data_IF_627600785258
#
_entry.id   IF_627600785258
#
_cell.length_a   1.000
_cell.length_b   1.000
_cell.length_c   1.000
_cell.angle_alpha   90.00
_cell.angle_beta   90.00
_cell.angle_gamma   90.00
#
_symmetry.space_group_name_H-M   'P 1'
#
loop_
_entity.id
_entity.type
_entity.pdbx_description
1 polymer ?
#
# COMPACT_ATOMS: atom_id res chain seq x y z
N UNK A 1 -3.46 1.63 15.82
CA UNK A 1 -4.38 0.69 14.74
C UNK A 1 -3.72 0.15 13.89
N UNK A 2 -3.03 -0.79 13.57
CA UNK A 2 -2.14 -1.18 12.22
C UNK A 2 -2.68 -1.72 11.38
N UNK A 3 -4.25 -2.80 11.44
CA UNK A 3 -4.68 -3.40 11.22
C UNK A 3 -5.39 -2.15 9.67
N UNK A 4 -6.30 -1.87 10.33
CA UNK A 4 -7.10 -0.59 9.54
C UNK A 4 -6.39 0.08 8.62
N UNK A 5 -4.64 0.29 9.30
CA UNK A 5 -4.04 1.07 8.02
C UNK A 5 -3.58 0.25 6.97
N UNK A 6 -3.23 -0.78 7.33
CA UNK A 6 -2.83 -2.16 6.07
C UNK A 6 -4.20 -2.32 5.28
N UNK A 7 -5.48 -1.86 5.73
CA UNK A 7 -6.60 -2.38 4.69
C UNK A 7 -7.17 -1.36 4.02
N UNK A 8 -6.48 0.08 4.79
CA UNK A 8 -6.61 1.33 3.72
C UNK A 8 -5.83 1.71 2.33
N UNK A 9 -4.50 0.66 2.64
CA UNK A 9 -4.12 0.41 1.37
C UNK A 9 -4.41 -0.04 0.23
N UNK A 10 -5.92 -0.71 0.27
CA UNK A 10 -6.74 -0.53 -0.85
C UNK A 10 -6.40 0.88 -1.66
N UNK A 11 -6.34 1.71 -1.23
CA UNK A 11 -5.65 2.79 -1.80
C UNK A 11 -4.91 2.93 -3.37
N UNK A 12 -4.02 1.14 -3.42
CA UNK A 12 -3.52 0.65 -4.41
C UNK A 12 -4.01 1.15 -6.17
N UNK A 13 -5.39 0.63 -5.44
CA UNK A 13 -6.25 0.39 -7.07
C UNK A 13 -6.68 1.74 -7.46
N UNK A 14 -7.11 2.30 -6.57
CA UNK A 14 -7.34 3.48 -6.82
C UNK A 14 -6.08 4.24 -7.82
N UNK A 15 -5.18 4.24 -7.55
CA UNK A 15 -3.27 4.73 -8.07
C UNK A 15 -3.64 4.17 -9.34
N UNK A 16 -3.60 2.60 -9.52
CA UNK A 16 -3.96 2.23 -10.76
C UNK A 16 -5.01 2.80 -11.88
N UNK A 17 -6.07 2.96 -11.14
CA UNK A 17 -7.28 3.43 -12.30
C UNK A 17 -6.80 4.87 -12.22
N UNK A 18 -6.21 5.67 -11.53
CA UNK A 18 -5.94 7.14 -11.78
C UNK A 18 -4.29 7.05 -12.95
N UNK A 19 -3.77 6.10 -12.41
CA UNK A 19 -2.48 6.14 -13.94
C UNK A 19 -2.95 5.94 -14.98
N UNK A 20 -3.97 5.04 -15.25
CA UNK A 20 -4.53 5.19 -16.37
C UNK A 20 -4.82 6.05 -16.97
N UNK A 21 -6.74 6.59 -16.17
CA UNK A 21 -6.77 7.78 -16.56
C UNK A 21 -5.81 9.05 -17.23
N UNK A 22 -4.93 9.15 -16.04
CA UNK A 22 -4.01 10.43 -16.57
C UNK A 22 -2.77 10.26 -17.53
N UNK A 23 -2.71 9.05 -17.86
CA UNK A 23 -1.82 8.34 -19.59
C UNK A 23 -2.64 8.86 -20.79
N UNK A 24 -3.60 9.52 -20.67
CA UNK A 24 -4.54 9.13 -21.84
C UNK A 24 -5.05 11.02 -22.11
N UNK A 25 -4.26 12.00 -21.25
CA UNK A 25 -4.66 13.33 -21.30
C UNK A 25 -3.48 14.12 -21.49
N UNK A 26 -2.92 13.38 -22.79
CA UNK A 26 -1.92 14.32 -23.25
C UNK A 26 -0.28 14.96 -22.93
N UNK A 27 -0.56 14.86 -21.46
CA UNK A 27 0.85 15.53 -20.88
C UNK A 27 1.55 14.19 -20.42
N UNK A 28 2.17 12.74 -21.19
CA UNK A 28 2.09 12.08 -21.04
C UNK A 28 3.56 12.25 -19.02
N UNK A 29 4.70 12.73 -20.01
CA UNK A 29 5.98 12.56 -18.83
C UNK A 29 5.43 12.87 -17.27
N UNK A 30 4.75 14.13 -16.80
CA UNK A 30 3.96 14.00 -15.95
C UNK A 30 2.79 12.97 -15.01
N UNK A 31 2.41 12.76 -16.31
CA UNK A 31 1.30 11.80 -15.43
C UNK A 31 1.99 10.58 -14.90
N UNK A 32 3.13 9.94 -16.20
CA UNK A 32 3.49 8.64 -15.54
C UNK A 32 4.45 9.05 -14.21
N UNK A 33 4.88 10.19 -13.83
CA UNK A 33 5.84 10.29 -12.99
C UNK A 33 4.45 10.41 -11.49
N UNK A 34 3.61 10.88 -12.10
CA UNK A 34 2.69 10.85 -10.59
C UNK A 34 1.90 9.65 -10.29
N UNK A 35 2.10 9.13 -11.36
CA UNK A 35 1.36 7.43 -11.31
C UNK A 35 2.00 6.25 -10.88
N UNK A 36 3.63 6.75 -11.12
CA UNK A 36 4.74 5.56 -10.37
C UNK A 36 4.60 6.17 -9.10
N UNK A 37 4.99 7.67 -8.54
CA UNK A 37 4.88 7.74 -7.31
C UNK A 37 3.72 7.58 -6.31
N UNK A 38 2.25 7.49 -7.16
CA UNK A 38 1.17 7.32 -6.47
C UNK A 38 1.01 5.48 -6.12
N UNK A 39 1.41 5.28 -6.75
CA UNK A 39 1.18 3.36 -6.76
C UNK A 39 2.85 3.19 -5.74
N UNK A 40 4.22 3.45 -5.90
CA UNK A 40 4.90 3.55 -4.37
C UNK A 40 4.35 3.54 -3.15
N UNK A 41 3.99 5.07 -3.50
CA UNK A 41 3.33 5.51 -1.82
C UNK A 41 2.18 4.22 -1.57
N UNK A 42 1.29 3.79 -2.21
CA UNK A 42 0.01 3.08 -1.83
C UNK A 42 0.69 1.84 -1.91
N UNK A 43 1.68 1.22 -2.14
CA UNK A 43 2.52 0.08 -2.02
C UNK A 43 3.13 -0.20 -0.65
N UNK A 44 3.72 0.99 -0.34
CA UNK A 44 4.64 1.42 0.93
C UNK A 44 3.01 1.33 2.33
N UNK A 45 2.18 2.08 2.19
CA UNK A 45 0.99 2.15 2.78
C UNK A 45 0.85 0.44 3.40
N UNK A 46 0.56 -0.04 1.99
CA UNK A 46 0.08 -1.68 1.87
C UNK A 46 0.86 -2.64 2.95
N UNK A 47 2.30 -3.03 2.27
CA UNK A 47 3.16 -3.66 2.85
C UNK A 47 3.79 -3.47 4.11
N UNK A 48 3.95 -2.47 4.62
CA UNK A 48 4.47 -1.47 5.73
C UNK A 48 2.90 -1.39 6.81
N UNK A 49 1.88 -0.99 6.10
CA UNK A 49 0.70 -1.83 7.23
C UNK A 49 0.77 -3.18 7.43
N UNK A 50 0.79 -4.32 6.77
CA UNK A 50 0.78 -5.52 7.30
C UNK A 50 2.00 -5.97 7.80
N UNK A 51 2.91 -5.47 7.79
CA UNK A 51 4.66 -5.74 8.48
C UNK A 51 4.14 -6.05 9.53
N UNK A 52 3.95 -4.38 9.88
CA UNK A 52 3.51 -3.89 10.74
C UNK A 52 2.85 -4.48 12.19
N UNK A 53 1.33 -5.08 11.47
CA UNK A 53 0.43 -5.55 12.28
C UNK A 53 0.85 -7.71 12.71
N UNK A 54 1.62 -7.74 11.80
CA UNK A 54 2.09 -9.27 11.33
C UNK A 54 2.99 -9.29 12.92
N UNK A 55 4.00 -8.34 12.80
CA UNK A 55 4.60 -8.14 14.49
C UNK A 55 3.41 -7.28 15.37
N UNK A 56 2.86 -6.89 15.49
CA UNK A 56 2.02 -6.55 16.94
C UNK A 56 1.19 -7.70 17.74
N UNK A 57 0.87 -8.43 16.12
CA UNK A 57 -0.22 -9.83 16.51
C UNK A 57 0.71 -10.62 16.74
N UNK A 58 2.11 -11.01 16.25
CA UNK A 58 3.32 -12.03 16.86
C UNK A 58 3.48 -11.75 18.35
N UNK A 59 3.76 -10.29 18.67
CA UNK A 59 3.77 -9.95 20.55
C UNK A 59 2.03 -10.47 21.19
N UNK A 60 1.24 -10.36 20.57
CA UNK A 60 0.09 -10.17 20.96
C UNK A 60 -0.32 -11.99 21.07
N UNK A 61 -0.25 -12.83 20.56
CA UNK A 61 -0.88 -14.22 20.17
C UNK A 61 1.14 -14.97 21.63
N UNK A 62 1.71 -14.19 21.49
CA UNK A 62 2.97 -14.49 22.31
C UNK A 62 3.69 -15.33 21.35
N UNK A 63 5.11 -15.81 21.46
CA UNK A 63 5.91 -16.96 21.37
C UNK A 63 5.04 -18.24 21.17
N UNK A 64 4.36 -18.37 20.02
CA UNK A 64 4.06 -20.05 20.68
C UNK A 64 4.97 -21.01 20.29
N UNK A 65 5.28 -21.21 21.58
CA UNK A 65 6.46 -22.54 21.88
C UNK A 65 6.23 -23.33 21.40
N UNK A 66 6.39 -23.41 20.36
CA UNK A 66 6.20 -25.10 19.29
C UNK A 66 6.91 -25.93 19.70
N UNK A 67 7.10 -26.57 20.12
CA UNK A 67 7.69 -28.03 20.56
C UNK A 67 8.85 -28.11 19.44
#
# INVERSE_FOLDING_TARGET
MSGANAISGITIVGALFASNVASDSGNYPLAAWLGFAALVLATINVVGGFAVTNRMLNMIAGKRRGK
#
